data_IF_953229524232
#
_entry.id   IF_953229524232
#
_cell.length_a   1.000
_cell.length_b   1.000
_cell.length_c   1.000
_cell.angle_alpha   90.00
_cell.angle_beta   90.00
_cell.angle_gamma   90.00
#
_symmetry.space_group_name_H-M   'P 1'
#
loop_
_entity.id
_entity.type
_entity.pdbx_description
1 polymer ?
#
# COMPACT_ATOMS: atom_id res chain seq x y z
N UNK A 1 52.73 31.04 33.67
CA UNK A 1 52.93 30.17 32.45
C UNK A 1 52.21 28.77 32.72
N UNK A 2 51.35 28.56 32.71
CA UNK A 2 50.89 27.36 32.40
C UNK A 2 49.11 27.69 32.19
N UNK A 3 48.77 27.49 30.76
CA UNK A 3 47.38 27.40 30.38
C UNK A 3 47.34 25.87 30.62
N UNK A 4 46.22 26.27 30.65
CA UNK A 4 45.05 24.52 31.39
C UNK A 4 44.58 24.67 29.92
N UNK A 5 44.23 23.84 28.88
CA UNK A 5 43.52 23.45 27.27
C UNK A 5 42.17 22.77 28.04
N UNK A 6 40.86 23.11 27.99
CA UNK A 6 39.93 22.44 28.11
C UNK A 6 40.08 21.09 26.56
N UNK A 7 40.08 19.87 26.82
CA UNK A 7 40.17 18.86 26.00
C UNK A 7 38.60 18.79 25.22
N UNK A 8 37.95 19.66 24.75
CA UNK A 8 37.18 19.84 24.20
C UNK A 8 36.91 18.47 22.65
N UNK A 9 36.94 17.11 23.66
CA UNK A 9 36.38 15.89 22.67
C UNK A 9 34.58 15.58 22.79
N UNK A 10 33.85 15.71 23.89
CA UNK A 10 32.72 15.70 23.37
C UNK A 10 31.82 16.38 22.32
N UNK A 11 32.04 15.61 21.05
CA UNK A 11 30.65 16.11 20.20
C UNK A 11 31.23 15.28 18.51
N UNK A 12 31.70 13.93 18.75
CA UNK A 12 31.80 13.26 17.28
C UNK A 12 31.02 12.26 17.84
N UNK A 13 29.94 12.09 17.99
CA UNK A 13 28.84 10.82 16.86
C UNK A 13 28.46 11.59 15.74
N UNK A 14 28.31 10.49 14.94
CA UNK A 14 27.67 11.15 13.36
C UNK A 14 26.69 11.71 13.53
N UNK A 15 26.20 13.15 13.40
CA UNK A 15 24.96 14.22 13.41
C UNK A 15 24.41 13.85 12.18
N UNK A 16 23.94 12.76 11.90
CA UNK A 16 22.68 12.64 10.54
C UNK A 16 21.97 11.14 11.41
N UNK A 17 21.41 11.58 12.06
CA UNK A 17 19.76 10.78 12.30
C UNK A 17 19.32 11.58 11.25
N UNK A 18 18.47 11.04 10.43
CA UNK A 18 17.78 11.44 9.75
C UNK A 18 16.47 12.52 10.37
N UNK A 19 16.04 13.46 9.47
CA UNK A 19 15.41 14.88 10.11
C UNK A 19 13.90 14.24 10.40
N UNK A 20 13.50 13.11 10.37
CA UNK A 20 12.26 12.26 10.46
C UNK A 20 12.72 12.30 12.25
N UNK A 21 13.63 11.44 12.99
CA UNK A 21 13.75 11.77 14.28
C UNK A 21 13.70 12.54 15.40
N UNK A 22 13.69 13.84 15.04
CA UNK A 22 13.92 15.44 15.99
C UNK A 22 12.27 15.25 16.27
N UNK A 23 11.37 15.03 15.46
CA UNK A 23 9.92 14.92 15.98
C UNK A 23 9.49 13.94 16.92
N UNK A 24 10.11 12.79 16.65
CA UNK A 24 9.82 11.97 18.21
C UNK A 24 10.62 12.13 19.23
N UNK A 25 11.70 12.99 19.44
CA UNK A 25 12.47 13.60 20.39
C UNK A 25 11.68 14.62 21.12
N UNK A 26 10.88 15.27 20.50
CA UNK A 26 9.75 15.93 21.08
C UNK A 26 8.77 15.71 21.47
N UNK A 27 8.79 15.99 22.89
CA UNK A 27 7.59 15.25 24.08
C UNK A 27 5.69 15.45 23.15
N UNK A 28 6.33 16.64 22.73
CA UNK A 28 4.62 17.14 21.55
C UNK A 28 4.29 16.18 21.00
N UNK A 29 5.21 16.35 20.06
CA UNK A 29 5.38 15.59 18.31
C UNK A 29 5.25 14.20 18.85
N UNK A 30 5.72 13.31 19.76
CA UNK A 30 5.74 11.94 20.05
C UNK A 30 4.46 11.49 20.30
N UNK A 31 3.63 12.62 21.19
CA UNK A 31 2.17 12.81 21.61
C UNK A 31 1.12 12.63 20.42
N UNK A 32 1.25 13.62 19.66
CA UNK A 32 0.74 13.90 18.19
C UNK A 32 0.98 12.67 17.37
N UNK A 33 2.03 11.91 17.10
CA UNK A 33 1.93 10.97 16.50
C UNK A 33 2.13 9.84 17.12
N UNK A 34 1.51 9.28 18.55
CA UNK A 34 1.42 8.02 18.98
C UNK A 34 0.02 7.77 18.85
N UNK A 35 -0.66 9.33 19.36
CA UNK A 35 -2.14 9.02 19.03
C UNK A 35 -2.47 9.23 17.83
N UNK A 36 -2.03 9.32 16.91
CA UNK A 36 -2.54 9.40 15.55
C UNK A 36 -2.63 8.27 15.15
N UNK A 37 -1.29 7.62 15.14
CA UNK A 37 -1.18 5.87 15.52
C UNK A 37 -2.23 4.91 15.66
N UNK A 38 -2.33 5.37 16.80
CA UNK A 38 -3.10 4.51 17.56
C UNK A 38 -4.53 4.15 16.95
N UNK A 39 -5.37 5.76 16.78
CA UNK A 39 -6.39 5.91 15.95
C UNK A 39 -6.49 5.48 15.02
N UNK A 40 -5.63 5.29 14.08
CA UNK A 40 -5.37 4.79 12.39
C UNK A 40 -5.35 2.92 12.60
N UNK A 41 -4.80 2.73 13.85
CA UNK A 41 -4.71 1.24 13.98
C UNK A 41 -5.49 0.70 14.33
N UNK A 42 -6.71 1.56 15.67
CA UNK A 42 -7.97 1.19 16.07
C UNK A 42 -8.99 1.18 15.16
N UNK A 43 -8.43 1.99 13.64
CA UNK A 43 -9.64 2.15 12.64
C UNK A 43 -9.49 0.88 11.73
N UNK A 44 -7.81 0.57 11.74
CA UNK A 44 -7.82 -0.16 10.42
C UNK A 44 -7.25 -1.99 10.94
N UNK A 45 -7.18 -2.43 11.86
CA UNK A 45 -6.92 -3.54 12.11
C UNK A 45 -8.03 -4.39 12.47
N UNK A 46 -9.56 -4.00 12.77
CA UNK A 46 -10.20 -5.09 12.86
C UNK A 46 -11.05 -4.97 11.35
N UNK A 47 -10.60 -3.99 10.22
CA UNK A 47 -10.50 -4.31 8.88
C UNK A 47 -9.91 -5.21 8.23
N UNK A 48 -8.62 -5.54 8.77
CA UNK A 48 -7.35 -6.08 8.14
C UNK A 48 -7.41 -7.50 8.83
N UNK A 49 -8.53 -7.66 9.95
CA UNK A 49 -8.55 -8.93 11.10
C UNK A 49 -9.80 -9.46 9.76
N UNK A 50 -10.79 -8.51 9.54
CA UNK A 50 -11.76 -9.16 9.25
C UNK A 50 -11.61 -9.75 7.82
N UNK A 51 -11.30 -8.83 7.00
CA UNK A 51 -10.93 -9.41 5.68
C UNK A 51 -9.87 -10.96 6.02
N UNK A 52 -8.92 -10.55 6.82
CA UNK A 52 -7.93 -12.23 6.62
C UNK A 52 -8.98 -13.26 7.04
N UNK A 53 -9.67 -12.82 8.27
CA UNK A 53 -11.15 -13.81 8.37
C UNK A 53 -11.71 -14.80 7.55
N UNK A 54 -11.96 -13.63 6.54
CA UNK A 54 -12.95 -13.74 5.46
C UNK A 54 -12.25 -14.68 4.75
N UNK A 55 -11.12 -14.36 4.22
CA UNK A 55 -10.27 -14.83 3.24
C UNK A 55 -9.81 -16.11 3.69
N UNK A 56 -9.25 -16.50 5.08
CA UNK A 56 -9.05 -18.06 5.47
C UNK A 56 -10.50 -19.18 5.65
N UNK A 57 -11.76 -18.18 5.84
CA UNK A 57 -13.25 -18.94 5.66
C UNK A 57 -13.22 -19.83 4.31
N UNK A 58 -12.94 -18.53 3.57
CA UNK A 58 -13.22 -19.09 1.84
C UNK A 58 -12.16 -19.69 1.30
N UNK A 59 -10.68 -19.83 2.32
CA UNK A 59 -9.64 -21.06 1.53
C UNK A 59 -9.90 -22.18 1.86
N UNK A 60 -10.64 -22.01 3.47
CA UNK A 60 -11.16 -23.54 3.63
C UNK A 60 -12.48 -24.62 3.49
N UNK A 61 -13.19 -23.32 2.73
CA UNK A 61 -14.05 -24.01 2.04
C UNK A 61 -13.80 -24.32 1.09
N UNK A 62 -13.08 -23.78 0.25
CA UNK A 62 -12.20 -24.07 -1.22
C UNK A 62 -11.42 -25.29 -1.41
N UNK A 63 -10.95 -25.37 -0.05
CA UNK A 63 -10.08 -26.75 0.34
C UNK A 63 -10.57 -28.21 0.17
N UNK A 64 -11.88 -28.02 0.62
CA UNK A 64 -12.93 -29.02 0.29
C UNK A 64 -13.35 -29.25 -1.21
N UNK A 65 -13.17 -27.92 -2.19
CA UNK A 65 -14.13 -27.87 -3.36
C UNK A 65 -12.76 -27.21 -4.24
N UNK A 66 -11.72 -28.05 -4.97
CA UNK A 66 -10.99 -27.81 -5.99
C UNK A 66 -11.02 -26.56 -7.11
N UNK A 67 -11.23 -25.74 -6.19
CA UNK A 67 -11.37 -24.20 -7.15
C UNK A 67 -10.28 -23.52 -6.86
N UNK A 68 -9.31 -23.18 -7.95
CA UNK A 68 -8.05 -22.48 -7.80
C UNK A 68 -8.99 -20.96 -7.01
N UNK A 69 -8.16 -20.51 -5.87
CA UNK A 69 -7.75 -19.48 -5.93
C UNK A 69 -8.37 -18.04 -6.28
N UNK A 70 -8.61 -17.49 -6.49
CA UNK A 70 -8.70 -16.28 -7.17
C UNK A 70 -7.40 -15.43 -7.06
N UNK A 71 -6.59 -14.89 -8.28
CA UNK A 71 -5.64 -14.76 -8.15
C UNK A 71 -5.26 -13.05 -7.33
N UNK A 72 -6.23 -12.21 -7.53
CA UNK A 72 -7.01 -10.71 -6.97
C UNK A 72 -6.82 -11.07 -5.15
N UNK A 73 -7.25 -12.09 -4.97
CA UNK A 73 -7.10 -12.46 -3.33
C UNK A 73 -6.36 -12.70 -3.03
N UNK A 74 -5.16 -13.38 -3.12
CA UNK A 74 -3.45 -13.60 -3.07
C UNK A 74 -3.11 -12.21 -2.99
N UNK A 75 -3.30 -11.13 -4.03
CA UNK A 75 -2.62 -9.70 -4.05
C UNK A 75 -2.89 -8.87 -2.85
N UNK A 76 -4.41 -9.33 -2.34
CA UNK A 76 -5.71 -8.37 -0.98
C UNK A 76 -4.74 -8.84 0.24
N UNK A 77 -4.50 -10.05 0.46
CA UNK A 77 -3.14 -10.66 1.53
C UNK A 77 -2.06 -10.22 1.58
N UNK A 78 -1.42 -10.35 0.45
CA UNK A 78 -0.11 -9.40 0.10
C UNK A 78 -0.07 -7.96 0.68
N UNK A 79 -1.37 -7.23 0.33
CA UNK A 79 -1.43 -6.08 0.52
C UNK A 79 -1.34 -6.07 2.40
N UNK A 80 -2.43 -7.10 2.66
CA UNK A 80 -2.87 -6.25 4.41
C UNK A 80 -1.33 -7.00 4.94
N UNK A 81 -0.88 -7.96 4.47
CA UNK A 81 0.39 -8.34 5.49
C UNK A 81 1.31 -7.19 5.56
N UNK A 82 1.60 -6.64 4.00
CA UNK A 82 2.30 -5.59 4.52
C UNK A 82 1.82 -4.05 5.14
N UNK A 83 0.30 -3.72 5.18
CA UNK A 83 0.09 -2.80 6.44
C UNK A 83 0.10 -3.58 8.04
N UNK A 84 0.15 -4.78 8.25
CA UNK A 84 0.47 -5.55 9.25
C UNK A 84 2.05 -5.47 9.59
N UNK A 85 2.84 -5.57 8.89
CA UNK A 85 4.27 -5.59 9.18
C UNK A 85 4.89 -3.92 9.28
N UNK A 86 3.74 -3.18 8.61
CA UNK A 86 3.85 -1.34 8.78
C UNK A 86 3.85 -1.16 9.93
N UNK A 87 2.65 -1.70 10.74
CA UNK A 87 2.14 -1.59 12.42
C UNK A 87 2.89 -2.01 13.07
N UNK A 88 3.87 -3.29 13.01
CA UNK A 88 4.43 -3.71 13.94
C UNK A 88 5.97 -3.03 13.85
N UNK A 89 6.55 -2.82 12.86
CA UNK A 89 7.55 -1.80 12.70
C UNK A 89 7.67 -0.69 13.48
N UNK A 90 6.44 0.10 13.51
CA UNK A 90 6.10 1.32 14.13
C UNK A 90 6.09 1.06 15.59
N UNK A 91 4.82 -0.19 16.01
CA UNK A 91 4.97 -0.51 17.42
C UNK A 91 6.70 -0.52 17.62
N UNK A 92 7.59 -1.37 17.27
CA UNK A 92 8.67 -1.36 18.05
C UNK A 92 9.52 0.05 17.82
N UNK A 93 9.62 1.03 17.19
CA UNK A 93 10.06 2.02 16.96
C UNK A 93 9.68 2.73 18.62
N UNK A 94 8.03 3.23 18.39
CA UNK A 94 7.67 3.75 19.77
C UNK A 94 8.41 2.99 20.82
N UNK A 95 8.19 1.56 21.17
CA UNK A 95 8.75 0.49 21.99
C UNK A 95 9.75 0.51 22.70
N UNK A 96 11.04 1.00 21.34
CA UNK A 96 12.27 1.18 21.28
C UNK A 96 12.91 2.60 22.06
N UNK A 97 11.98 3.49 21.63
CA UNK A 97 11.84 5.31 22.66
C UNK A 97 11.45 5.02 23.73
N UNK A 98 10.33 4.25 24.29
CA UNK A 98 10.32 4.12 25.77
C UNK A 98 11.29 3.38 26.55
N UNK A 99 11.65 2.38 25.89
CA UNK A 99 13.00 1.31 26.16
C UNK A 99 14.17 1.87 26.18
N UNK A 100 14.37 3.31 25.58
CA UNK A 100 15.60 3.94 25.41
C UNK A 100 16.70 2.69 24.59
N UNK A 101 15.89 2.01 24.01
CA UNK A 101 16.84 0.96 23.58
C UNK A 101 16.97 1.00 21.51
N UNK A 102 18.39 1.15 21.46
CA UNK A 102 18.47 1.88 20.14
C UNK A 102 18.61 0.66 18.84
N UNK A 103 18.57 -0.40 19.85
CA UNK A 103 18.38 -1.90 18.72
C UNK A 103 17.14 -1.79 18.21
N UNK A 104 16.20 -1.53 19.48
CA UNK A 104 14.64 -2.05 19.04
C UNK A 104 14.51 -1.00 18.07
N UNK A 105 14.56 0.50 18.52
CA UNK A 105 14.17 1.70 17.47
C UNK A 105 14.58 1.43 16.22
N UNK A 106 16.01 1.27 15.78
CA UNK A 106 16.85 0.45 14.51
C UNK A 106 15.98 -0.78 13.79
N UNK A 107 15.63 -1.44 14.47
CA UNK A 107 14.78 -2.89 13.85
C UNK A 107 13.60 -2.54 13.18
N UNK A 108 12.77 -1.47 14.34
CA UNK A 108 11.34 -0.88 13.62
C UNK A 108 11.77 -0.19 12.36
N UNK A 109 12.53 0.91 12.48
CA UNK A 109 12.73 1.79 11.03
C UNK A 109 13.36 0.87 9.92
N UNK A 110 13.96 -0.52 10.30
CA UNK A 110 14.28 -1.30 8.67
C UNK A 110 12.91 -2.09 8.67
N UNK A 111 12.14 -2.83 9.54
CA UNK A 111 10.85 -3.24 9.32
C UNK A 111 10.08 -2.70 8.11
N UNK A 112 9.82 -1.29 8.90
CA UNK A 112 8.78 -0.22 8.33
C UNK A 112 9.50 0.39 6.89
N UNK A 113 10.68 0.09 6.50
CA UNK A 113 11.31 0.58 4.93
C UNK A 113 10.51 -0.73 4.53
N UNK A 114 10.16 -1.96 4.58
CA UNK A 114 9.77 -3.25 3.71
C UNK A 114 8.38 -2.56 2.51
N UNK A 115 7.18 -2.26 3.96
CA UNK A 115 5.96 -1.91 3.15
C UNK A 115 5.81 -0.75 2.79
N UNK A 116 6.75 0.40 2.53
CA UNK A 116 7.25 1.59 1.93
C UNK A 116 7.17 1.05 0.64
N UNK A 117 8.12 -0.01 0.06
CA UNK A 117 8.43 -0.32 -1.26
C UNK A 117 7.17 -1.77 -1.78
N UNK A 118 7.03 -2.18 -0.61
CA UNK A 118 5.98 -3.77 -0.95
C UNK A 118 4.26 -2.77 -1.45
N UNK A 119 4.25 -2.35 -0.76
CA UNK A 119 2.82 -1.18 -0.77
C UNK A 119 2.85 -0.69 -2.27
N UNK A 120 3.79 -0.21 -2.73
CA UNK A 120 3.78 0.28 -4.08
C UNK A 120 3.50 -0.92 -5.00
N UNK A 121 4.74 -1.65 -4.42
CA UNK A 121 4.96 -2.99 -6.14
C UNK A 121 3.63 -3.98 -6.41
N UNK A 122 2.89 -4.43 -4.99
CA UNK A 122 1.71 -4.65 -5.02
C UNK A 122 0.79 -3.88 -5.56
N UNK A 123 0.78 -2.44 -5.29
CA UNK A 123 -0.47 -2.32 -5.86
C UNK A 123 -0.65 -2.07 -7.80
N UNK A 124 0.80 -1.68 -7.87
CA UNK A 124 0.59 -1.68 -9.48
C UNK A 124 0.81 -3.42 -9.95
N UNK A 125 0.98 -4.35 -9.37
CA UNK A 125 0.47 -5.42 -9.96
C UNK A 125 -0.91 -6.15 -9.75
N UNK A 126 -1.70 -5.45 -8.50
CA UNK A 126 -2.85 -5.50 -8.49
C UNK A 126 -3.78 -4.25 -9.86
N UNK A 127 -3.31 -3.68 -10.19
CA UNK A 127 -3.36 -2.86 -11.60
C UNK A 127 -3.25 -3.36 -12.95
N UNK A 128 -2.18 -3.91 -13.16
CA UNK A 128 -1.92 -4.65 -14.46
C UNK A 128 -2.54 -6.04 -14.41
N UNK A 129 -2.65 -6.63 -13.11
CA UNK A 129 -3.83 -7.80 -12.78
C UNK A 129 -4.92 -7.55 -14.00
N UNK A 130 -5.45 -6.33 -13.04
CA UNK A 130 -7.28 -5.69 -13.58
C UNK A 130 -6.76 -5.29 -15.13
N UNK A 131 -5.92 -4.79 -15.45
CA UNK A 131 -6.05 -4.37 -17.11
C UNK A 131 -5.52 -5.81 -17.92
N UNK A 132 -5.14 -6.81 -17.71
CA UNK A 132 -5.09 -8.17 -18.38
C UNK A 132 -6.37 -8.90 -18.63
N UNK A 133 -6.80 -8.85 -17.08
CA UNK A 133 -8.57 -9.78 -16.78
C UNK A 133 -9.31 -9.29 -17.85
N UNK A 134 -9.02 -7.78 -18.59
CA UNK A 134 -10.44 -6.73 -19.24
C UNK A 134 -10.00 -6.64 -20.83
N UNK A 135 -8.73 -6.66 -20.92
CA UNK A 135 -7.78 -5.99 -22.17
C UNK A 135 -7.66 -7.42 -23.10
N UNK A 136 -7.15 -8.18 -22.12
CA UNK A 136 -6.57 -9.27 -22.82
C UNK A 136 -7.13 -10.46 -21.90
N UNK A 137 -8.34 -10.76 -22.03
CA UNK A 137 -8.86 -12.17 -21.64
C UNK A 137 -8.37 -13.50 -21.55
N UNK A 138 -7.89 -13.56 -22.99
CA UNK A 138 -7.67 -14.70 -22.98
C UNK A 138 -6.16 -15.12 -22.49
N UNK A 139 -5.37 -13.84 -22.82
CA UNK A 139 -3.98 -13.92 -22.19
C UNK A 139 -4.20 -14.40 -21.17
N UNK A 140 -5.26 -13.52 -20.31
CA UNK A 140 -5.25 -13.78 -18.56
C UNK A 140 -5.52 -15.04 -18.18
N UNK A 141 -6.44 -15.92 -19.19
CA UNK A 141 -6.83 -17.23 -18.90
C UNK A 141 -5.51 -17.92 -19.08
N UNK A 142 -4.82 -18.37 -20.17
CA UNK A 142 -3.46 -18.95 -19.72
C UNK A 142 -2.84 -18.71 -19.09
N UNK A 143 -2.79 -17.49 -18.74
CA UNK A 143 -1.73 -16.89 -18.00
C UNK A 143 -1.99 -17.44 -15.94
N UNK A 144 -3.54 -17.56 -15.67
CA UNK A 144 -3.73 -18.42 -15.27
C UNK A 144 -3.97 -19.76 -15.28
N UNK A 145 -3.68 -20.33 -16.06
CA UNK A 145 -3.09 -21.65 -16.39
C UNK A 145 -1.65 -22.24 -15.59
N UNK A 146 -0.75 -21.20 -15.76
CA UNK A 146 0.81 -21.49 -15.51
C UNK A 146 1.37 -20.55 -14.35
N UNK A 147 1.74 -20.98 -13.28
CA UNK A 147 2.13 -20.97 -11.90
C UNK A 147 2.64 -19.41 -12.19
N UNK A 148 1.82 -18.89 -11.71
CA UNK A 148 1.32 -17.13 -11.77
C UNK A 148 2.73 -15.92 -11.20
N UNK A 149 3.79 -16.88 -10.17
CA UNK A 149 4.78 -15.98 -10.09
C UNK A 149 5.99 -15.59 -10.69
N UNK A 150 6.21 -16.56 -12.03
CA UNK A 150 6.84 -15.99 -13.32
C UNK A 150 6.52 -14.81 -14.34
N UNK A 151 5.39 -14.49 -14.31
CA UNK A 151 3.96 -13.74 -14.56
C UNK A 151 4.35 -12.21 -14.65
N UNK A 152 4.26 -12.33 -13.32
CA UNK A 152 4.43 -10.87 -12.73
C UNK A 152 5.20 -10.01 -12.89
N UNK A 153 6.98 -10.88 -12.80
CA UNK A 153 7.82 -10.14 -13.37
C UNK A 153 8.11 -10.17 -14.65
N UNK A 154 7.84 -11.07 -15.58
CA UNK A 154 7.80 -10.89 -17.10
C UNK A 154 6.69 -9.62 -17.34
N UNK A 155 4.96 -9.50 -16.48
CA UNK A 155 4.84 -8.42 -17.10
C UNK A 155 4.99 -7.00 -16.78
N UNK A 156 6.04 -7.03 -15.77
CA UNK A 156 6.64 -5.55 -15.39
C UNK A 156 7.47 -4.97 -16.50
N UNK A 157 8.22 -6.73 -17.17
CA UNK A 157 9.04 -6.38 -17.75
C UNK A 157 8.12 -5.70 -19.48
N UNK A 158 7.57 -6.82 -19.76
CA UNK A 158 6.67 -6.91 -20.88
C UNK A 158 6.02 -5.04 -21.11
N UNK A 159 5.47 -4.64 -19.73
CA UNK A 159 4.74 -3.47 -20.27
C UNK A 159 5.93 -2.31 -20.30
N UNK A 160 7.14 -1.96 -19.97
CA UNK A 160 8.46 -1.40 -20.44
C UNK A 160 8.58 -1.59 -21.73
N UNK A 161 8.29 -2.66 -21.97
CA UNK A 161 8.97 -3.31 -23.74
C UNK A 161 8.09 -3.04 -24.66
N UNK A 162 6.49 -3.14 -24.35
CA UNK A 162 5.23 -3.38 -25.48
C UNK A 162 5.14 -1.43 -25.16
N UNK A 163 5.37 -0.72 -24.37
CA UNK A 163 5.12 1.01 -24.56
C UNK A 163 6.63 1.26 -25.36
N UNK A 164 8.05 0.48 -25.63
CA UNK A 164 9.01 0.93 -26.26
C UNK A 164 8.37 0.09 -27.59
N UNK A 165 7.35 -0.95 -28.07
CA UNK A 165 8.61 -1.73 -28.86
C UNK A 165 6.80 -1.40 -30.19
N UNK A 166 5.74 -0.64 -29.73
CA UNK A 166 4.50 -0.92 -30.78
C UNK A 166 3.96 0.82 -31.44
N UNK A 167 4.05 0.43 -32.49
CA UNK A 167 3.38 1.57 -33.22
C UNK A 167 1.59 0.89 -33.79
N UNK A 168 0.59 1.60 -33.96
CA UNK A 168 -0.67 1.28 -33.61
C UNK A 168 -0.94 0.53 -35.10
N UNK A 169 -1.34 -1.20 -35.12
CA UNK A 169 -2.06 -1.59 -35.92
C UNK A 169 -3.03 -1.70 -36.22
N UNK A 170 -3.57 -1.22 -37.31
CA UNK A 170 -5.15 -1.76 -38.31
C UNK A 170 -6.06 -2.44 -37.26
N UNK A 171 -7.07 -1.70 -36.85
CA UNK A 171 -8.34 -2.60 -36.37
C UNK A 171 -9.77 -2.30 -37.82
N UNK A 172 -10.14 -3.31 -38.04
CA UNK A 172 -11.42 -3.29 -39.11
C UNK A 172 -11.75 -4.85 -38.95
N UNK A 173 -13.11 -4.80 -38.67
CA UNK A 173 -14.13 -4.12 -38.33
C UNK A 173 -15.51 -5.14 -37.69
N UNK A 174 -16.21 -4.93 -37.40
CA UNK A 174 -17.67 -6.10 -36.81
C UNK A 174 -17.38 -6.22 -35.22
N UNK A 175 -18.66 -5.44 -34.56
CA UNK A 175 -19.04 -5.65 -33.20
C UNK A 175 -18.38 -5.18 -32.06
N UNK A 176 -17.34 -3.98 -32.01
CA UNK A 176 -16.94 -3.77 -31.37
C UNK A 176 -17.23 -2.33 -30.47
N UNK A 177 -18.53 -1.78 -30.72
CA UNK A 177 -19.12 -0.67 -29.63
C UNK A 177 -19.20 -1.11 -28.65
N UNK A 178 -19.62 -2.35 -28.03
CA UNK A 178 -20.31 -2.47 -26.90
C UNK A 178 -18.68 -3.36 -26.13
N UNK A 179 -17.64 -3.88 -26.91
CA UNK A 179 -16.91 -4.51 -26.39
C UNK A 179 -15.68 -3.58 -26.12
N UNK A 180 -15.26 -2.46 -26.65
CA UNK A 180 -14.54 -1.47 -26.64
C UNK A 180 -15.25 -0.08 -25.26
N UNK A 181 -16.53 0.03 -25.12
CA UNK A 181 -16.82 0.94 -24.14
C UNK A 181 -16.84 -0.19 -22.64
N UNK A 182 -16.44 -1.25 -22.42
CA UNK A 182 -16.48 -2.30 -21.23
C UNK A 182 -14.57 -1.75 -21.36
N UNK A 183 -14.06 -1.78 -22.33
CA UNK A 183 -12.34 -1.76 -22.19
C UNK A 183 -12.12 -0.34 -22.09
N UNK A 184 -12.71 0.41 -22.70
CA UNK A 184 -12.70 2.16 -22.43
C UNK A 184 -12.85 2.51 -20.99
N UNK A 185 -13.51 2.01 -20.64
CA UNK A 185 -14.32 2.52 -19.00
C UNK A 185 -13.20 1.87 -17.81
N UNK A 186 -12.59 0.62 -18.41
CA UNK A 186 -12.05 -0.32 -17.18
C UNK A 186 -10.78 0.36 -17.41
N UNK A 187 -10.31 0.95 -18.66
CA UNK A 187 -8.80 1.07 -19.19
C UNK A 187 -8.89 3.14 -18.21
N UNK A 188 -9.76 3.97 -18.04
CA UNK A 188 -10.01 4.68 -17.38
C UNK A 188 -9.92 4.70 -15.84
N UNK A 189 -10.50 3.63 -15.22
CA UNK A 189 -10.52 3.37 -13.65
C UNK A 189 -9.22 3.03 -13.83
N UNK A 190 -8.03 2.50 -14.17
CA UNK A 190 -7.14 1.68 -14.13
C UNK A 190 -5.68 3.30 -14.32
N UNK A 191 -6.37 3.97 -15.21
CA UNK A 191 -5.26 5.26 -15.68
C UNK A 191 -5.54 5.78 -14.11
N UNK A 192 -7.10 6.62 -13.54
CA UNK A 192 -7.45 7.12 -12.85
C UNK A 192 -6.84 6.33 -11.44
N UNK A 193 -6.98 5.31 -11.28
CA UNK A 193 -6.52 4.55 -10.06
C UNK A 193 -4.54 4.91 -10.08
N UNK A 194 -3.70 4.70 -11.30
CA UNK A 194 -2.67 4.76 -10.98
C UNK A 194 -2.55 6.57 -11.06
N UNK A 195 -3.26 7.42 -11.18
CA UNK A 195 -3.07 8.63 -11.87
C UNK A 195 -2.92 9.30 -10.30
N UNK A 196 -4.29 8.74 -9.34
CA UNK A 196 -4.47 8.85 -7.96
C UNK A 196 -2.70 8.54 -7.13
N UNK A 197 -2.27 7.24 -7.54
CA UNK A 197 -1.52 6.59 -6.66
C UNK A 197 -0.43 7.52 -7.22
N UNK A 198 0.60 8.03 -8.47
CA UNK A 198 1.06 8.78 -8.94
C UNK A 198 1.16 10.13 -8.25
N UNK A 199 -0.09 10.82 -8.07
CA UNK A 199 -0.22 11.92 -7.11
C UNK A 199 0.11 11.69 -6.18
N UNK A 200 -0.53 10.16 -5.05
CA UNK A 200 0.29 10.08 -4.23
C UNK A 200 1.00 10.40 -3.51
N UNK A 201 2.26 9.35 -4.67
CA UNK A 201 3.60 8.93 -4.36
C UNK A 201 4.16 10.60 -4.30
N UNK A 202 4.10 11.38 -5.57
CA UNK A 202 4.33 13.05 -5.73
C UNK A 202 4.16 13.59 -4.49
N UNK A 203 2.78 13.26 -3.97
CA UNK A 203 2.36 14.24 -2.67
C UNK A 203 3.70 13.88 -1.32
N UNK A 204 3.68 12.69 -1.76
CA UNK A 204 4.68 12.46 -0.15
C UNK A 204 6.44 12.59 -0.33
N UNK A 205 6.54 12.39 -1.64
CA UNK A 205 7.72 12.82 -2.44
C UNK A 205 7.95 14.43 -2.01
N UNK A 206 7.14 15.35 -2.28
CA UNK A 206 7.38 16.91 -2.03
C UNK A 206 6.58 17.07 -0.63
N UNK A 207 6.46 16.07 0.07
CA UNK A 207 6.14 16.14 1.41
C UNK A 207 7.50 16.15 2.24
N UNK A 208 8.24 14.70 1.63
CA UNK A 208 10.00 14.64 2.04
C UNK A 208 10.71 15.94 1.62
N UNK A 209 10.73 16.64 0.48
CA UNK A 209 11.12 17.75 0.57
C UNK A 209 10.74 18.48 1.26
N UNK A 210 9.38 19.10 1.22
CA UNK A 210 9.13 19.79 2.08
C UNK A 210 9.89 19.76 3.71
N UNK A 211 9.27 18.69 4.00
CA UNK A 211 10.12 18.27 5.58
C UNK A 211 11.49 18.48 5.82
N UNK A 212 12.37 18.51 4.70
CA UNK A 212 13.61 18.80 4.48
C UNK A 212 13.63 20.53 4.80
N UNK A 213 13.31 21.07 4.14
CA UNK A 213 13.30 22.41 3.74
C UNK A 213 12.41 22.98 5.11
N UNK A 214 11.89 22.86 5.79
CA UNK A 214 10.94 23.81 7.08
C UNK A 214 10.73 22.91 8.19
N UNK A 215 10.38 24.21 9.09
CA UNK A 215 10.72 24.20 10.88
C UNK A 215 9.64 23.26 11.57
N UNK A 216 9.17 22.79 10.75
CA UNK A 216 7.54 22.00 11.32
C UNK A 216 7.54 20.50 10.63
N UNK A 217 8.71 19.75 11.44
CA UNK A 217 8.14 18.37 10.43
C UNK A 217 7.48 17.37 11.05
N UNK A 218 7.05 17.77 12.43
CA UNK A 218 5.81 16.76 12.64
C UNK A 218 4.53 16.97 12.57
N UNK A 219 4.07 18.17 11.87
CA UNK A 219 2.95 18.21 11.68
C UNK A 219 2.38 17.93 10.14
N UNK A 220 3.58 17.67 9.41
CA UNK A 220 3.92 17.08 8.09
C UNK A 220 3.89 15.68 7.83
N UNK A 221 4.64 14.71 8.81
CA UNK A 221 4.65 13.60 9.19
C UNK A 221 3.32 12.99 9.85
N UNK A 222 2.50 13.46 10.24
CA UNK A 222 0.90 13.51 10.47
C UNK A 222 0.13 13.07 9.31
N UNK A 223 0.50 14.50 8.68
CA UNK A 223 -0.42 14.88 7.27
C UNK A 223 -0.26 13.31 6.24
N UNK A 224 1.17 13.15 6.23
CA UNK A 224 1.35 11.82 5.43
C UNK A 224 0.60 10.60 5.59
N UNK A 225 0.12 10.18 7.36
CA UNK A 225 -0.45 9.02 7.75
C UNK A 225 -2.11 9.65 7.53
N UNK A 226 -2.55 10.76 7.33
CA UNK A 226 -4.06 11.16 6.84
C UNK A 226 -4.05 10.53 5.79
N UNK A 227 -3.13 11.05 4.60
CA UNK A 227 -3.54 10.69 3.39
C UNK A 227 -3.43 9.47 2.97
N UNK A 228 -2.53 8.75 3.55
CA UNK A 228 -2.55 7.08 3.53
C UNK A 228 -4.05 6.85 3.62
N UNK A 229 -4.57 7.24 4.67
CA UNK A 229 -5.65 6.51 5.11
C UNK A 229 -6.75 6.06 4.32
N UNK A 230 -7.58 7.09 3.49
CA UNK A 230 -8.67 6.77 2.14
C UNK A 230 -8.15 5.52 1.18
N UNK A 231 -7.03 5.58 0.88
CA UNK A 231 -6.31 4.58 -0.08
C UNK A 231 -6.43 3.39 0.31
N UNK A 232 -5.66 3.24 1.51
CA UNK A 232 -5.63 1.67 2.55
C UNK A 232 -7.21 1.33 2.67
N UNK A 233 -8.32 1.94 3.13
CA UNK A 233 -9.69 2.03 3.08
C UNK A 233 -10.18 1.31 1.98
N UNK A 234 -9.94 1.45 0.68
CA UNK A 234 -10.39 1.56 -0.45
C UNK A 234 -10.68 0.15 -1.24
N UNK A 235 -9.35 -1.11 -0.56
CA UNK A 235 -9.03 -2.31 -1.16
C UNK A 235 -10.04 -3.35 -0.17
N UNK A 236 -10.04 -2.97 0.96
CA UNK A 236 -10.85 -3.77 2.21
C UNK A 236 -12.07 -3.36 2.06
N UNK A 237 -12.72 -1.99 1.65
CA UNK A 237 -14.55 -1.83 1.09
C UNK A 237 -14.69 -2.51 -0.18
N UNK A 238 -13.87 -2.27 -1.10
CA UNK A 238 -14.27 -3.07 -2.08
C UNK A 238 -14.04 -4.18 -2.48
N UNK A 239 -13.25 -5.26 -1.52
CA UNK A 239 -13.68 -6.58 -0.76
C UNK A 239 -14.52 -6.77 -0.74
N UNK A 240 -15.04 -6.31 0.32
CA UNK A 240 -16.19 -6.44 1.46
C UNK A 240 -17.38 -6.04 0.12
N UNK A 241 -17.67 -5.29 -0.45
CA UNK A 241 -18.49 -5.10 -1.18
C UNK A 241 -18.85 -6.32 -2.29
N UNK A 242 -18.08 -6.59 -3.04
CA UNK A 242 -17.99 -8.23 -3.81
C UNK A 242 -18.16 -9.10 -3.06
N UNK A 243 -17.86 -8.99 -1.30
CA UNK A 243 -18.38 -10.78 -0.80
C UNK A 243 -20.08 -10.35 -0.61
N UNK A 244 -20.70 -9.10 -0.75
CA UNK A 244 -22.09 -9.33 -0.94
C UNK A 244 -22.54 -8.54 0.74
N UNK A 245 -21.38 -8.50 1.65
CA UNK A 245 -21.66 -8.28 3.01
C UNK A 245 -21.72 -6.93 3.88
N UNK A 246 -21.74 -6.10 2.76
CA UNK A 246 -22.27 -4.32 2.92
C UNK A 246 -23.80 -4.20 2.74
N UNK A 247 -24.83 -5.37 2.17
CA UNK A 247 -25.62 -5.16 1.43
C UNK A 247 -27.09 -5.50 2.24
N UNK A 248 -26.74 -4.27 3.61
CA UNK A 248 -27.86 -4.78 4.87
C UNK A 248 -29.01 -3.80 4.51
N UNK A 249 -28.94 -3.11 3.56
CA UNK A 249 -30.18 -2.25 3.41
C UNK A 249 -31.59 -2.14 2.26
N UNK A 250 -31.09 -3.62 1.84
CA UNK A 250 -32.11 -3.81 0.37
C UNK A 250 -33.16 -4.68 1.13
N UNK A 251 -34.01 -4.00 2.08
CA UNK A 251 -35.42 -4.40 2.47
C UNK A 251 -36.42 -4.07 1.39
N UNK A 252 -36.77 -5.21 0.29
CA UNK A 252 -37.64 -4.77 -0.42
C UNK A 252 -39.02 -4.78 1.09
N UNK A 253 -39.65 -3.83 0.81
CA UNK A 253 -41.21 -3.60 1.22
C UNK A 253 -41.89 -5.06 0.13
N UNK A 254 -42.56 -5.74 1.19
CA UNK A 254 -43.22 -6.39 0.44
C UNK A 254 -44.76 -5.62 -0.15
N UNK A 255 -45.16 -5.75 -1.10
CA UNK A 255 -45.81 -5.55 -1.72
C UNK A 255 -47.15 -6.15 -1.08
N UNK A 256 -48.12 -5.87 -0.54
CA UNK A 256 -49.54 -6.00 -0.31
C UNK A 256 -50.26 -6.12 -0.75
#
# INVERSE_FOLDING_TARGET
MALDSPSSNDSLLPQRLPMEMQCLTSRPGYLIFTSAYITITLLLLPLCVFVLYLGFQRWRQQSSTSSTTSHSDIFTFHMVLMELVDYSGITLVILGFHLVNKNATSAGFIITLLPCYGRAYFHVLTCVERYLAVVHPVTYLNLKGQRGVRIRNICIGMSVLHVLIRPGPGEQGGDRTIVDQSKRRAFYTIVAILGVQLLRSCGNMALVVLIVFNEWPCVMMVYESWFTLPSSLVLPLLFLHRAGKLSCCNKNPKEG
#
